data_IF_482620613019
#
_entry.id   IF_482620613019
#
_cell.length_a   1.000
_cell.length_b   1.000
_cell.length_c   1.000
_cell.angle_alpha   90.00
_cell.angle_beta   90.00
_cell.angle_gamma   90.00
#
_symmetry.space_group_name_H-M   'P 1'
#
loop_
_entity.id
_entity.type
_entity.pdbx_description
1 polymer ?
#
# COMPACT_ATOMS: atom_id res chain seq x y z
N UNK A 1 -8.74 -9.93 -10.32
CA UNK A 1 -8.98 -8.35 -10.50
C UNK A 1 -9.71 -8.39 -8.80
N UNK A 2 -8.77 -8.13 -7.92
CA UNK A 2 -8.78 -8.80 -6.55
C UNK A 2 -8.06 -7.08 -5.45
N UNK A 3 -8.98 -5.83 -6.19
CA UNK A 3 -8.43 -4.45 -5.68
C UNK A 3 -8.80 -4.85 -4.26
N UNK A 4 -8.30 -4.84 -3.50
CA UNK A 4 -8.77 -4.96 -1.79
C UNK A 4 -8.94 -6.51 -0.71
N UNK A 5 -8.48 -6.96 -1.05
CA UNK A 5 -8.00 -8.09 -0.22
C UNK A 5 -6.38 -7.63 0.74
N UNK A 6 -6.49 -6.50 1.44
CA UNK A 6 -5.69 -6.07 2.39
C UNK A 6 -5.41 -6.89 3.40
N UNK A 7 -6.28 -8.14 3.64
CA UNK A 7 -6.62 -9.09 4.36
C UNK A 7 -5.46 -9.84 4.62
N UNK A 8 -4.89 -9.97 3.50
CA UNK A 8 -3.37 -11.20 3.63
C UNK A 8 -2.30 -10.11 3.33
N UNK A 9 -2.28 -9.42 4.20
CA UNK A 9 -1.01 -8.46 4.08
C UNK A 9 -0.18 -8.32 3.00
N UNK A 10 -0.95 -8.55 1.79
CA UNK A 10 -0.42 -8.67 0.22
C UNK A 10 -1.08 -7.58 -0.70
N UNK A 11 0.04 -6.64 -1.36
CA UNK A 11 -1.03 -5.71 -2.16
C UNK A 11 -0.45 -6.19 -4.00
N UNK A 12 -1.53 -5.92 -4.71
CA UNK A 12 -0.73 -6.59 -6.06
C UNK A 12 -0.05 -5.22 -6.60
N UNK A 13 1.35 -5.75 -7.08
CA UNK A 13 2.09 -4.82 -7.46
C UNK A 13 1.38 -3.63 -8.51
N UNK A 14 0.28 -4.09 -9.51
CA UNK A 14 -0.25 -3.29 -10.54
C UNK A 14 -1.25 -2.19 -10.33
N UNK A 15 -1.74 -2.75 -8.38
CA UNK A 15 -2.84 -1.95 -8.10
C UNK A 15 -2.78 -0.03 -8.29
N UNK A 16 -3.75 0.02 -7.69
CA UNK A 16 -3.70 2.06 -7.61
C UNK A 16 -3.10 2.17 -6.23
N UNK A 17 -2.94 1.39 -4.89
CA UNK A 17 -2.47 1.17 -3.93
C UNK A 17 -1.26 1.02 -4.32
N UNK A 18 -0.59 0.35 -4.62
CA UNK A 18 0.64 0.05 -4.69
C UNK A 18 1.65 0.82 -5.74
N UNK A 19 0.79 1.63 -6.56
CA UNK A 19 1.38 2.85 -7.38
C UNK A 19 1.39 3.88 -6.30
N UNK A 20 0.42 4.52 -5.70
CA UNK A 20 0.18 5.67 -4.83
C UNK A 20 1.41 5.11 -3.26
N UNK A 21 1.83 4.22 -3.13
CA UNK A 21 2.58 3.94 -1.99
C UNK A 21 3.89 4.49 -2.32
N UNK A 22 4.92 4.00 -3.75
CA UNK A 22 5.63 4.31 -4.32
C UNK A 22 6.69 5.50 -3.71
N UNK A 23 7.75 4.90 -3.23
CA UNK A 23 8.28 6.29 -2.58
C UNK A 23 7.82 7.49 -1.82
N UNK A 24 6.74 6.40 -0.78
CA UNK A 24 6.29 7.73 0.07
C UNK A 24 7.20 6.80 1.46
N UNK A 25 7.33 7.87 1.86
CA UNK A 25 8.06 8.08 3.50
C UNK A 25 6.91 8.19 4.51
N UNK A 26 7.11 7.46 6.22
CA UNK A 26 6.46 7.50 7.35
C UNK A 26 5.93 9.26 7.26
N UNK A 27 4.55 9.22 7.15
CA UNK A 27 4.01 10.32 7.74
C UNK A 27 3.37 10.69 6.29
N UNK A 28 3.54 10.40 5.61
CA UNK A 28 3.32 10.61 3.66
C UNK A 28 1.70 10.23 4.10
N UNK A 29 0.49 11.65 3.76
CA UNK A 29 -0.72 11.40 3.23
C UNK A 29 -0.61 11.07 1.90
N UNK A 30 -1.19 10.31 1.45
CA UNK A 30 -1.53 9.95 -0.19
C UNK A 30 -2.89 9.49 -0.34
N UNK A 31 -3.36 10.44 -1.38
CA UNK A 31 -5.05 10.34 -1.79
C UNK A 31 -4.79 9.22 -3.17
N UNK A 32 -5.49 7.98 -2.62
CA UNK A 32 -5.66 6.97 -3.51
C UNK A 32 -7.52 6.92 -4.59
N UNK A 33 -7.44 6.91 -6.07
CA UNK A 33 -8.66 6.92 -6.53
C UNK A 33 -9.21 5.61 -6.44
N UNK A 34 -9.97 5.37 -5.86
CA UNK A 34 -10.41 3.95 -6.13
C UNK A 34 -11.99 4.05 -7.00
N UNK A 35 -12.50 2.98 -7.38
CA UNK A 35 -13.79 3.32 -8.03
C UNK A 35 -15.00 3.63 -7.07
N UNK A 36 -15.27 2.87 -5.67
CA UNK A 36 -15.89 3.93 -4.74
C UNK A 36 -15.48 5.12 -4.41
N UNK A 37 -14.62 6.08 -5.02
CA UNK A 37 -14.41 7.70 -4.62
C UNK A 37 -12.55 7.31 -4.60
N UNK A 38 -12.40 8.79 -4.20
CA UNK A 38 -11.13 9.16 -3.48
C UNK A 38 -10.98 8.70 -2.03
N UNK A 39 -9.78 8.56 -1.68
CA UNK A 39 -9.34 7.81 -0.01
C UNK A 39 -8.37 8.54 0.38
N UNK A 40 -8.02 8.75 1.33
CA UNK A 40 -6.79 9.56 1.97
C UNK A 40 -6.27 8.07 2.74
N UNK A 41 -4.91 8.15 2.40
CA UNK A 41 -4.43 6.49 3.76
C UNK A 41 -2.49 7.40 4.13
N UNK A 42 -2.46 7.55 4.87
CA UNK A 42 -1.07 7.66 5.96
C UNK A 42 -0.32 6.77 5.82
N UNK A 43 0.92 6.62 5.84
CA UNK A 43 2.22 6.03 6.14
C UNK A 43 2.29 5.90 7.55
N UNK A 44 1.30 5.09 8.56
CA UNK A 44 2.28 5.07 9.81
C UNK A 44 3.65 4.39 9.78
N UNK A 45 4.06 3.23 8.64
CA UNK A 45 5.02 2.34 9.35
C UNK A 45 5.90 1.50 7.80
N UNK A 46 6.94 1.40 7.96
CA UNK A 46 7.56 0.91 6.75
C UNK A 46 8.49 -0.41 7.32
N UNK A 47 7.99 -1.48 7.26
CA UNK A 47 8.67 -2.69 7.86
C UNK A 47 9.12 -3.37 6.34
N UNK A 48 10.43 -3.84 5.86
CA UNK A 48 11.33 -4.67 5.65
C UNK A 48 11.11 -5.92 6.28
N UNK A 49 11.22 -7.04 5.17
CA UNK A 49 10.69 -8.32 5.79
C UNK A 49 12.26 -8.98 6.28
N UNK A 50 12.45 -9.09 7.18
CA UNK A 50 13.79 -9.70 7.81
C UNK A 50 14.24 -10.83 6.57
N UNK A 51 14.75 -11.06 5.62
CA UNK A 51 15.49 -11.88 5.29
C UNK A 51 15.99 -12.84 6.10
N UNK A 52 15.40 -14.10 6.13
CA UNK A 52 15.42 -15.20 7.03
C UNK A 52 16.87 -16.01 6.37
N UNK A 53 17.86 -15.74 7.01
CA UNK A 53 19.33 -16.39 6.92
C UNK A 53 19.00 -17.97 7.61
N UNK A 54 19.28 -18.70 6.44
CA UNK A 54 19.17 -20.28 7.31
C UNK A 54 20.06 -20.55 8.05
#
# INVERSE_FOLDING_TARGET
DDEQDASADRIGWSSPMARALRGATIGDLKTVRLPGGEKEWEVLAIAYATCARP
#
